data_IF_980204761028
#
_entry.id   IF_980204761028
#
_cell.length_a   1.000
_cell.length_b   1.000
_cell.length_c   1.000
_cell.angle_alpha   90.00
_cell.angle_beta   90.00
_cell.angle_gamma   90.00
#
_symmetry.space_group_name_H-M   'P 1'
#
loop_
_entity.id
_entity.type
_entity.pdbx_description
1 polymer ?
#
# COMPACT_ATOMS: atom_id res chain seq x y z
N UNK A 1 69.53 -34.90 17.38
CA UNK A 1 68.38 -34.51 17.83
C UNK A 1 67.34 -33.70 17.46
N UNK A 2 66.57 -35.04 16.28
CA UNK A 2 65.45 -33.64 15.17
C UNK A 2 64.57 -33.57 16.83
N UNK A 3 64.16 -31.74 16.44
CA UNK A 3 62.70 -31.07 17.85
C UNK A 3 61.69 -31.62 16.70
N UNK A 4 60.70 -32.03 17.15
CA UNK A 4 59.50 -32.33 16.52
C UNK A 4 58.49 -31.09 17.23
N UNK A 5 58.14 -30.35 16.55
CA UNK A 5 56.93 -29.20 17.24
C UNK A 5 55.82 -30.00 16.80
N UNK A 6 55.07 -29.98 17.82
CA UNK A 6 53.19 -30.30 17.76
C UNK A 6 52.34 -29.02 18.03
N UNK A 7 51.71 -28.83 16.87
CA UNK A 7 50.78 -27.54 16.25
C UNK A 7 49.63 -27.86 17.27
N UNK A 8 49.42 -26.61 18.56
CA UNK A 8 47.72 -27.49 19.37
C UNK A 8 46.79 -26.56 18.25
N UNK A 9 46.03 -27.07 17.62
CA UNK A 9 44.68 -26.63 16.71
C UNK A 9 44.04 -26.24 17.71
N UNK A 10 43.77 -24.89 18.42
CA UNK A 10 42.31 -24.34 19.45
C UNK A 10 41.49 -24.23 18.06
N UNK A 11 40.38 -25.16 18.14
CA UNK A 11 39.39 -24.68 17.36
C UNK A 11 38.18 -23.98 18.72
N UNK A 12 38.80 -22.65 18.28
CA UNK A 12 37.23 -21.48 19.07
C UNK A 12 36.09 -21.98 18.16
N UNK A 13 35.13 -22.63 19.30
CA UNK A 13 33.67 -22.80 18.52
C UNK A 13 33.00 -21.24 18.66
N UNK A 14 32.73 -20.17 18.19
CA UNK A 14 32.30 -19.02 18.49
C UNK A 14 31.09 -19.94 17.98
N UNK A 15 29.96 -20.02 19.00
CA UNK A 15 28.88 -19.82 19.24
C UNK A 15 27.96 -18.47 18.72
N UNK A 16 27.49 -18.74 17.62
CA UNK A 16 26.71 -17.66 17.46
C UNK A 16 25.04 -17.64 18.22
N UNK A 17 25.90 -17.09 19.40
CA UNK A 17 24.16 -16.70 20.25
C UNK A 17 23.72 -15.54 19.43
N UNK A 18 22.48 -16.44 18.66
CA UNK A 18 21.54 -15.49 17.74
C UNK A 18 20.81 -14.64 19.36
N UNK A 19 21.42 -13.58 19.33
CA UNK A 19 21.26 -12.47 20.00
C UNK A 19 19.52 -12.35 18.88
N UNK A 20 18.62 -13.09 19.59
CA UNK A 20 16.77 -12.57 19.42
C UNK A 20 17.30 -11.28 19.72
N UNK A 21 17.14 -10.22 18.78
CA UNK A 21 17.01 -8.68 19.00
C UNK A 21 15.37 -8.49 20.14
N UNK A 22 15.54 -9.00 20.73
CA UNK A 22 14.40 -8.33 21.58
C UNK A 22 14.08 -6.84 21.95
N UNK A 23 13.14 -6.24 21.50
CA UNK A 23 12.83 -4.85 21.68
C UNK A 23 12.53 -4.79 23.09
N UNK A 24 13.14 -3.61 23.89
CA UNK A 24 12.94 -3.24 25.29
C UNK A 24 11.81 -2.59 25.17
N UNK A 25 11.26 -2.56 25.98
CA UNK A 25 10.12 -1.76 26.69
C UNK A 25 10.11 -0.08 26.64
N UNK A 26 11.18 -0.14 26.82
CA UNK A 26 11.80 1.70 26.20
C UNK A 26 11.40 1.64 24.64
N UNK A 27 12.14 1.35 23.94
CA UNK A 27 12.13 1.14 22.48
C UNK A 27 11.07 0.95 22.01
N UNK A 28 10.23 0.11 22.79
CA UNK A 28 8.64 -0.09 22.31
C UNK A 28 7.72 1.39 22.31
N UNK A 29 7.74 1.63 23.32
CA UNK A 29 7.59 2.89 24.21
C UNK A 29 7.93 4.18 22.93
N UNK A 30 9.08 4.29 22.61
CA UNK A 30 9.87 5.42 21.72
C UNK A 30 9.35 4.45 20.48
N UNK A 31 9.26 4.20 19.64
CA UNK A 31 8.78 3.55 18.43
C UNK A 31 7.14 3.86 18.29
N UNK A 32 6.45 3.74 19.13
CA UNK A 32 4.60 4.49 19.08
C UNK A 32 4.73 5.85 19.32
N UNK A 33 5.51 6.68 20.25
CA UNK A 33 5.84 7.84 20.77
C UNK A 33 5.82 8.55 19.17
N UNK A 34 7.21 7.61 18.56
CA UNK A 34 7.57 9.01 17.66
C UNK A 34 6.56 8.50 16.27
N UNK A 35 5.81 7.31 16.28
CA UNK A 35 4.39 7.60 15.00
C UNK A 35 3.81 8.52 15.67
N UNK A 36 3.41 8.75 16.90
CA UNK A 36 2.34 9.55 17.29
C UNK A 36 2.49 11.02 17.18
N UNK A 37 3.89 11.37 17.21
CA UNK A 37 4.28 12.67 17.29
C UNK A 37 4.34 13.39 15.44
N UNK A 38 5.16 12.25 14.94
CA UNK A 38 5.03 12.34 13.26
C UNK A 38 3.79 12.44 12.83
N UNK A 39 3.02 11.78 13.32
CA UNK A 39 1.80 11.78 12.71
C UNK A 39 0.79 12.81 13.01
N UNK A 40 0.79 13.82 14.15
CA UNK A 40 0.28 14.82 15.04
C UNK A 40 0.61 16.19 13.95
N UNK A 41 2.36 15.75 13.84
CA UNK A 41 2.74 17.37 13.47
C UNK A 41 2.63 16.85 11.50
N UNK A 42 2.40 15.53 11.43
CA UNK A 42 2.56 16.18 9.68
C UNK A 42 1.39 14.99 8.71
N UNK A 43 0.85 14.45 9.74
CA UNK A 43 0.06 13.46 8.66
C UNK A 43 -1.26 14.08 7.96
N UNK A 44 -1.48 14.06 6.75
CA UNK A 44 -1.89 14.87 5.96
C UNK A 44 -3.59 15.18 5.96
N UNK A 45 -4.18 13.75 6.58
CA UNK A 45 -5.49 13.87 6.16
C UNK A 45 -6.26 13.06 7.38
N UNK A 46 -5.93 14.02 8.60
CA UNK A 46 -7.18 14.16 9.68
C UNK A 46 -8.41 13.85 9.59
N UNK A 47 -8.45 15.28 8.18
CA UNK A 47 -9.96 15.56 8.62
C UNK A 47 -11.27 13.98 7.90
N UNK A 48 -10.55 12.71 7.44
CA UNK A 48 -11.17 11.85 6.88
C UNK A 48 -11.31 10.61 8.20
N UNK A 49 -10.89 11.37 9.44
CA UNK A 49 -11.25 10.38 10.69
C UNK A 49 -11.46 11.44 11.52
N UNK A 50 -12.60 12.11 11.46
CA UNK A 50 -13.47 13.22 12.22
C UNK A 50 -13.38 12.52 13.87
N UNK A 51 -13.70 11.75 13.63
CA UNK A 51 -14.64 10.76 15.08
C UNK A 51 -13.43 10.13 16.11
N UNK A 52 -11.99 10.14 15.72
CA UNK A 52 -10.68 9.65 15.79
C UNK A 52 -10.38 11.11 16.94
N UNK A 53 -9.87 10.99 18.37
CA UNK A 53 -9.41 11.62 19.00
C UNK A 53 -7.94 11.19 19.18
N UNK A 54 -7.17 11.57 18.15
CA UNK A 54 -6.07 10.67 18.08
C UNK A 54 -4.92 10.64 19.67
N UNK A 55 -5.03 11.45 20.18
CA UNK A 55 -4.19 11.86 21.57
C UNK A 55 -4.78 10.28 22.47
N UNK A 56 -5.91 10.44 22.56
CA UNK A 56 -6.52 8.84 23.36
C UNK A 56 -6.45 7.72 22.62
N UNK A 57 -6.26 7.74 21.27
CA UNK A 57 -6.12 6.51 20.77
C UNK A 57 -4.44 5.81 20.85
N UNK A 58 -3.51 7.32 20.77
CA UNK A 58 -2.23 7.06 21.46
C UNK A 58 -1.90 6.05 22.74
N UNK A 59 -2.96 6.94 23.51
CA UNK A 59 -2.88 6.33 25.07
C UNK A 59 -3.45 4.94 25.57
N UNK A 60 -4.32 4.64 24.49
CA UNK A 60 -4.69 3.02 24.87
C UNK A 60 -3.75 2.63 23.92
N UNK A 61 -3.16 2.18 22.84
CA UNK A 61 -1.68 1.89 22.17
C UNK A 61 -0.94 1.83 23.44
N UNK A 62 -0.65 2.90 23.82
CA UNK A 62 0.76 2.76 24.58
C UNK A 62 0.53 1.72 25.53
N UNK A 63 -0.72 1.74 26.14
CA UNK A 63 -0.83 0.35 27.19
C UNK A 63 -0.50 -0.65 26.45
N UNK A 64 -1.13 -0.94 25.39
CA UNK A 64 -1.21 -1.98 24.18
C UNK A 64 0.94 -2.65 24.34
N UNK A 65 1.56 -1.86 24.01
CA UNK A 65 2.55 -1.73 23.32
C UNK A 65 3.51 -1.90 25.03
N UNK A 66 3.61 -1.22 26.37
CA UNK A 66 3.71 -1.54 27.47
C UNK A 66 4.00 -3.03 27.68
N UNK A 67 2.96 -3.58 27.57
CA UNK A 67 2.32 -4.81 28.02
C UNK A 67 2.86 -5.89 26.80
N UNK A 68 3.25 -5.84 25.46
CA UNK A 68 3.76 -6.82 24.51
C UNK A 68 5.44 -7.05 24.77
N UNK A 69 5.96 -8.33 24.53
CA UNK A 69 7.07 -8.91 24.73
C UNK A 69 7.34 -9.75 23.67
N UNK A 70 6.96 -9.68 22.75
CA UNK A 70 6.91 -10.58 20.87
C UNK A 70 6.90 -9.14 20.11
N UNK A 71 8.06 -9.60 19.65
CA UNK A 71 8.22 -8.03 18.13
C UNK A 71 7.26 -8.55 17.35
N UNK A 72 6.98 -9.23 17.05
CA UNK A 72 5.90 -9.84 16.07
C UNK A 72 4.93 -8.79 15.86
N UNK A 73 4.44 -9.34 17.62
CA UNK A 73 2.89 -8.30 18.16
C UNK A 73 2.95 -7.29 18.43
N UNK A 74 3.85 -6.58 18.63
CA UNK A 74 4.69 -5.39 18.87
C UNK A 74 4.03 -4.63 17.60
N UNK A 75 4.75 -4.92 16.37
CA UNK A 75 4.67 -4.53 14.89
C UNK A 75 2.90 -4.79 14.65
N UNK A 76 2.26 -5.95 14.95
CA UNK A 76 1.08 -5.33 14.18
C UNK A 76 0.00 -4.77 15.24
N UNK A 77 0.75 -4.40 16.46
CA UNK A 77 0.44 -3.03 17.38
C UNK A 77 0.48 -2.29 16.59
N UNK A 78 1.26 -1.57 15.88
CA UNK A 78 1.94 -0.52 15.31
C UNK A 78 1.25 -0.21 14.13
N UNK A 79 1.37 -1.47 13.34
CA UNK A 79 0.21 -1.70 12.03
C UNK A 79 -1.05 -0.96 12.90
N UNK A 80 -1.87 -1.53 13.30
CA UNK A 80 -2.96 -1.72 13.81
C UNK A 80 -3.40 0.22 14.14
N UNK A 81 -2.63 0.71 15.34
CA UNK A 81 -2.42 1.99 15.18
C UNK A 81 -2.45 3.02 14.06
N UNK A 82 -1.67 2.64 13.09
CA UNK A 82 -1.17 3.13 11.90
C UNK A 82 -2.78 2.70 11.00
N UNK A 83 -3.16 2.23 10.83
CA UNK A 83 -4.70 1.32 9.97
C UNK A 83 -6.08 2.85 10.68
N UNK A 84 -5.75 3.28 11.86
CA UNK A 84 -6.86 4.02 12.34
C UNK A 84 -6.71 5.43 11.02
N UNK A 85 -5.72 5.85 11.02
CA UNK A 85 -5.13 6.99 9.67
C UNK A 85 -6.07 6.44 8.28
N UNK A 86 -6.30 5.17 7.96
CA UNK A 86 -7.22 5.23 6.47
C UNK A 86 -6.76 5.92 5.61
N UNK A 87 -5.20 5.58 5.10
CA UNK A 87 -4.30 6.25 4.22
C UNK A 87 -3.10 5.50 3.83
N UNK A 88 -3.47 5.35 2.55
CA UNK A 88 -2.54 4.57 1.64
C UNK A 88 -1.07 4.69 1.70
N UNK A 89 -0.75 6.02 1.86
CA UNK A 89 0.77 6.47 2.07
C UNK A 89 1.49 6.38 3.45
N UNK A 90 0.34 5.78 4.21
CA UNK A 90 1.24 6.22 5.95
C UNK A 90 0.57 4.55 5.79
N UNK A 91 2.42 3.86 6.27
CA UNK A 91 2.36 2.51 6.70
C UNK A 91 3.86 2.29 7.23
N UNK A 92 3.37 1.03 8.68
CA UNK A 92 4.33 0.46 9.31
C UNK A 92 4.84 -0.53 8.55
N UNK A 93 6.62 -1.00 8.18
CA UNK A 93 6.72 -1.93 8.36
C UNK A 93 7.54 -2.39 9.07
N UNK A 94 7.49 -3.76 9.13
CA UNK A 94 8.25 -4.62 10.44
C UNK A 94 9.85 -4.49 9.79
N UNK A 95 10.47 -5.07 10.57
CA UNK A 95 12.06 -5.21 10.39
C UNK A 95 11.99 -6.13 9.82
N UNK A 96 13.37 -6.96 8.59
CA UNK A 96 13.45 -8.07 7.93
C UNK A 96 13.35 -9.30 8.85
N UNK A 97 13.99 -9.20 9.95
CA UNK A 97 13.76 -10.48 11.13
C UNK A 97 13.02 -11.09 11.26
N UNK A 98 11.97 -10.15 10.99
CA UNK A 98 10.00 -10.17 11.40
C UNK A 98 9.62 -10.71 10.05
N UNK A 99 9.84 -10.10 9.14
CA UNK A 99 8.98 -10.81 7.87
C UNK A 99 9.39 -11.92 7.21
N UNK A 100 10.60 -12.20 7.84
CA UNK A 100 11.05 -13.91 7.24
C UNK A 100 10.38 -14.48 7.29
N UNK A 101 9.98 -14.76 9.19
CA UNK A 101 9.29 -15.05 9.17
C UNK A 101 7.34 -15.65 9.20
N UNK A 102 6.99 -14.90 7.98
CA UNK A 102 6.28 -14.25 7.44
C UNK A 102 5.70 -15.30 6.11
N UNK A 103 5.01 -16.25 5.91
CA UNK A 103 5.02 -16.83 4.79
C UNK A 103 3.42 -16.73 3.82
N UNK A 104 3.44 -16.24 2.60
CA UNK A 104 2.47 -15.94 1.82
C UNK A 104 1.95 -17.60 0.79
N UNK A 105 1.04 -18.60 1.25
CA UNK A 105 0.60 -19.70 0.61
C UNK A 105 0.78 -19.35 -0.80
N UNK A 106 0.64 -20.50 -1.32
CA UNK A 106 0.46 -20.79 -2.69
C UNK A 106 -0.98 -20.81 -2.96
N UNK A 107 -1.85 -20.11 -2.79
CA UNK A 107 -3.38 -20.08 -3.27
C UNK A 107 -3.16 -18.16 -3.24
N UNK A 108 -3.72 -18.12 -4.90
CA UNK A 108 -3.86 -16.57 -5.09
C UNK A 108 -5.33 -15.86 -5.44
N UNK A 109 -5.78 -15.07 -4.57
CA UNK A 109 -7.06 -14.74 -4.45
C UNK A 109 -7.47 -13.07 -4.75
N UNK A 110 -9.03 -12.96 -5.33
CA UNK A 110 -9.39 -11.91 -5.24
C UNK A 110 -10.54 -12.06 -5.09
N UNK A 111 -11.38 -10.88 -4.55
CA UNK A 111 -12.18 -10.47 -4.03
C UNK A 111 -13.38 -9.22 -5.18
N UNK A 112 -14.25 -9.83 -5.35
CA UNK A 112 -15.45 -9.87 -6.63
C UNK A 112 -16.66 -9.30 -5.55
N UNK A 113 -17.18 -8.16 -5.44
CA UNK A 113 -18.47 -7.50 -4.43
C UNK A 113 -17.56 -8.47 -3.37
N UNK A 114 -18.68 -8.57 -2.40
CA UNK A 114 -18.75 -9.82 -1.27
C UNK A 114 -18.04 -10.77 -1.33
N UNK A 115 -17.88 -11.36 -2.57
CA UNK A 115 -17.17 -12.41 -2.40
C UNK A 115 -15.99 -12.85 -2.71
N UNK A 116 -15.16 -13.87 -2.02
CA UNK A 116 -13.91 -14.41 -1.95
C UNK A 116 -13.20 -15.57 -2.93
N UNK A 117 -13.03 -15.24 -4.07
CA UNK A 117 -12.76 -16.67 -4.82
C UNK A 117 -10.64 -16.73 -5.15
N UNK A 118 -10.73 -17.67 -5.32
CA UNK A 118 -9.43 -18.63 -5.48
C UNK A 118 -9.09 -18.40 -7.18
N UNK A 119 -8.30 -17.51 -7.82
CA UNK A 119 -7.98 -17.32 -8.98
C UNK A 119 -7.25 -18.03 -9.56
N UNK A 120 -5.65 -18.78 -8.82
CA UNK A 120 -5.15 -19.51 -9.02
C UNK A 120 -4.35 -20.03 -7.72
N UNK A 121 -3.70 -21.21 -7.86
CA UNK A 121 -2.75 -22.16 -7.06
C UNK A 121 -1.24 -22.33 -7.75
N UNK A 122 -0.64 -22.57 -6.92
CA UNK A 122 0.93 -23.72 -6.68
C UNK A 122 0.67 -25.58 -7.24
N UNK A 123 1.54 -25.80 -7.36
CA UNK A 123 1.23 -27.48 -7.72
C UNK A 123 0.46 -28.31 -6.58
N UNK A 124 1.31 -27.64 -5.24
CA UNK A 124 0.52 -28.57 -3.99
C UNK A 124 -1.09 -28.23 -3.95
N UNK A 125 -2.01 -27.73 -4.55
CA UNK A 125 -2.86 -27.38 -4.19
C UNK A 125 -3.91 -27.18 -5.29
N UNK A 126 -3.51 -27.69 -6.72
CA UNK A 126 -3.69 -27.95 -8.12
C UNK A 126 -5.17 -28.94 -8.38
N UNK A 127 -4.62 -30.30 -7.89
CA UNK A 127 -5.60 -31.50 -8.19
C UNK A 127 -6.32 -31.47 -6.79
N UNK A 128 -6.59 -30.18 -5.79
CA UNK A 128 -7.62 -30.26 -4.60
C UNK A 128 -8.36 -29.28 -4.73
N UNK A 129 -7.88 -28.07 -5.02
CA UNK A 129 -7.95 -26.34 -5.29
C UNK A 129 -9.01 -26.18 -6.65
N UNK A 130 -9.92 -26.70 -7.46
CA UNK A 130 -10.17 -25.83 -8.65
C UNK A 130 -10.03 -24.90 -8.33
N UNK A 131 -9.81 -23.83 -9.80
CA UNK A 131 -9.68 -22.18 -10.29
C UNK A 131 -11.38 -21.81 -10.07
N UNK A 132 -11.06 -20.88 -9.46
CA UNK A 132 -13.14 -20.27 -9.21
C UNK A 132 -13.34 -20.98 -7.96
N UNK A 133 -13.04 -21.41 -7.13
CA UNK A 133 -13.34 -21.77 -6.21
C UNK A 133 -13.82 -20.89 -5.30
N UNK A 134 -15.00 -20.44 -4.43
CA UNK A 134 -15.01 -19.45 -3.47
C UNK A 134 -14.72 -19.83 -2.13
N UNK A 135 -14.29 -19.25 -1.44
CA UNK A 135 -13.96 -19.43 0.31
C UNK A 135 -15.17 -18.33 0.97
N UNK A 136 -15.29 -19.47 1.71
CA UNK A 136 -16.64 -19.62 2.74
C UNK A 136 -16.08 -19.15 4.04
N UNK A 137 -14.99 -19.91 4.79
CA UNK A 137 -14.61 -19.95 6.18
C UNK A 137 -12.87 -19.83 5.98
N UNK A 138 -12.23 -19.20 7.12
CA UNK A 138 -10.90 -19.62 7.29
C UNK A 138 -10.76 -19.56 8.80
N UNK A 139 -10.22 -20.48 9.57
CA UNK A 139 -9.97 -20.97 10.63
C UNK A 139 -11.71 -21.32 10.90
N UNK A 140 -12.54 -21.88 10.30
CA UNK A 140 -13.92 -21.99 11.07
C UNK A 140 -14.74 -20.45 11.14
N UNK A 141 -14.07 -19.73 10.64
CA UNK A 141 -14.63 -18.38 11.28
C UNK A 141 -15.33 -18.09 9.17
N UNK A 142 -16.28 -17.40 9.26
CA UNK A 142 -16.85 -16.60 8.19
C UNK A 142 -16.02 -15.64 7.57
N UNK A 143 -15.36 -15.89 5.99
CA UNK A 143 -14.50 -15.48 5.49
C UNK A 143 -14.85 -14.10 5.51
N UNK A 144 -15.71 -12.84 5.66
CA UNK A 144 -15.90 -11.48 5.83
C UNK A 144 -15.38 -11.28 7.22
N UNK A 145 -16.50 -11.78 8.17
CA UNK A 145 -15.63 -11.99 9.28
C UNK A 145 -14.53 -12.07 9.75
N UNK A 146 -13.45 -13.02 9.19
CA UNK A 146 -12.26 -13.28 9.31
C UNK A 146 -11.47 -11.66 8.74
N UNK A 147 -11.75 -11.14 7.72
CA UNK A 147 -11.32 -10.57 6.77
C UNK A 147 -11.48 -9.08 7.96
N UNK A 148 -12.63 -8.70 8.48
CA UNK A 148 -12.77 -7.28 9.22
C UNK A 148 -12.01 -7.63 11.01
N UNK A 149 -12.09 -8.85 11.62
CA UNK A 149 -11.54 -8.97 12.94
C UNK A 149 -10.25 -9.09 12.54
N UNK A 150 -9.29 -10.20 11.73
CA UNK A 150 -8.15 -10.19 11.49
C UNK A 150 -7.23 -9.72 10.85
N UNK A 151 -7.53 -9.58 9.58
CA UNK A 151 -7.12 -9.09 8.35
C UNK A 151 -6.87 -6.97 8.04
N UNK A 152 -8.26 -7.05 7.90
CA UNK A 152 -8.35 -5.17 7.87
C UNK A 152 -7.98 -4.17 8.64
N UNK A 153 -8.17 -4.31 10.35
CA UNK A 153 -7.51 -3.88 11.10
C UNK A 153 -5.59 -3.58 11.01
N UNK A 154 -5.46 -4.25 9.73
CA UNK A 154 -3.89 -4.08 9.69
C UNK A 154 -3.78 -3.00 8.76
N UNK A 155 -4.42 -2.89 8.01
CA UNK A 155 -4.39 -2.51 6.74
C UNK A 155 -4.49 -0.72 6.47
N UNK A 156 -3.56 -0.10 6.16
CA UNK A 156 -4.01 1.15 6.01
C UNK A 156 -4.07 1.33 4.70
N UNK A 157 -5.27 2.14 4.34
CA UNK A 157 -5.73 2.43 2.94
C UNK A 157 -7.32 2.70 2.93
N UNK A 158 -7.60 3.74 1.39
CA UNK A 158 -9.35 3.98 1.39
C UNK A 158 -9.93 2.41 1.57
N UNK A 159 -11.43 2.20 1.82
CA UNK A 159 -12.11 1.15 1.77
C UNK A 159 -11.54 0.26 1.02
N UNK A 160 -11.56 0.39 -0.27
CA UNK A 160 -11.54 -0.32 -1.71
C UNK A 160 -10.08 -0.92 -1.81
N UNK A 161 -8.85 -0.03 -1.18
CA UNK A 161 -7.99 -0.87 -0.95
C UNK A 161 -7.81 -1.28 0.26
N UNK A 162 -8.03 -1.36 1.25
CA UNK A 162 -8.35 -2.81 2.31
C UNK A 162 -9.01 -3.62 2.00
N UNK A 163 -10.19 -3.60 1.35
CA UNK A 163 -10.75 -4.95 0.59
C UNK A 163 -10.01 -5.53 -0.11
N UNK A 164 -9.65 -4.75 -1.04
CA UNK A 164 -8.69 -5.46 -1.74
C UNK A 164 -7.50 -6.47 -1.44
N UNK A 165 -6.89 -5.60 -0.83
CA UNK A 165 -5.53 -5.98 -0.40
C UNK A 165 -5.31 -7.12 0.85
N UNK A 166 -6.36 -7.02 1.49
CA UNK A 166 -6.84 -7.81 2.30
C UNK A 166 -7.60 -9.12 2.27
N UNK A 167 -8.27 -9.53 0.88
CA UNK A 167 -8.50 -10.59 0.60
C UNK A 167 -7.29 -11.16 -0.13
N UNK A 168 -6.40 -10.49 -0.55
CA UNK A 168 -5.01 -10.74 -1.52
C UNK A 168 -4.04 -11.80 -0.18
N UNK A 169 -3.95 -10.76 0.55
CA UNK A 169 -3.55 -11.55 2.21
C UNK A 169 -3.49 -12.13 2.92
N UNK A 170 -5.05 -12.07 3.26
CA UNK A 170 -5.79 -12.69 4.07
C UNK A 170 -5.68 -14.13 4.88
N UNK A 171 -4.90 -14.77 3.93
CA UNK A 171 -4.00 -16.44 4.14
C UNK A 171 -2.52 -16.23 4.79
N UNK A 172 -1.71 -14.99 4.22
CA UNK A 172 -0.86 -14.94 4.86
C UNK A 172 -0.62 -14.86 6.62
N UNK A 173 0.65 -15.51 7.19
CA UNK A 173 0.72 -15.99 8.21
C UNK A 173 2.40 -16.33 8.50
N UNK A 174 2.56 -16.76 9.67
CA UNK A 174 3.42 -17.39 9.87
C UNK A 174 3.94 -18.59 9.78
N UNK A 175 5.56 -18.90 9.68
CA UNK A 175 6.11 -20.19 9.16
C UNK A 175 5.71 -20.83 9.93
N UNK A 176 4.68 -22.48 10.07
CA UNK A 176 4.26 -23.42 11.21
C UNK A 176 2.98 -22.97 11.51
N UNK A 177 2.23 -22.39 11.32
CA UNK A 177 0.80 -21.49 11.75
C UNK A 177 0.14 -22.07 10.28
N UNK A 178 -0.46 -23.29 10.01
CA UNK A 178 -0.93 -24.09 9.50
C UNK A 178 -2.57 -23.10 9.44
N UNK A 179 -3.14 -23.12 8.62
CA UNK A 179 -4.47 -22.11 8.03
C UNK A 179 -5.60 -23.54 7.82
N UNK A 180 -6.78 -23.27 8.39
CA UNK A 180 -7.82 -24.10 7.62
C UNK A 180 -8.59 -23.05 6.53
N UNK A 181 -9.00 -23.64 5.51
CA UNK A 181 -9.97 -23.12 4.72
C UNK A 181 -11.19 -23.69 4.14
N UNK A 182 -12.96 -23.46 4.34
CA UNK A 182 -13.59 -24.06 3.79
C UNK A 182 -14.01 -23.27 2.19
N UNK A 183 -14.08 -23.86 1.74
CA UNK A 183 -13.89 -23.55 0.34
C UNK A 183 -15.87 -24.22 -0.77
N UNK A 184 -16.30 -23.80 -1.40
CA UNK A 184 -17.55 -24.05 -2.45
C UNK A 184 -16.87 -23.92 -3.63
N UNK A 185 -16.50 -25.57 -4.04
CA UNK A 185 -15.77 -25.61 -5.38
C UNK A 185 -17.11 -25.51 -7.08
N UNK A 186 -16.65 -25.14 -8.03
CA UNK A 186 -17.72 -24.35 -8.89
C UNK A 186 -18.69 -25.50 -9.06
N UNK A 187 -18.24 -27.06 -8.77
CA UNK A 187 -19.26 -27.88 -8.92
C UNK A 187 -20.51 -27.85 -7.61
N UNK A 188 -20.39 -26.90 -6.71
CA UNK A 188 -20.79 -27.06 -5.37
C UNK A 188 -20.79 -27.59 -4.55
N UNK A 189 -19.96 -28.52 -4.40
CA UNK A 189 -19.20 -29.26 -3.79
C UNK A 189 -18.63 -28.49 -2.58
N UNK A 190 -18.70 -28.39 -1.28
CA UNK A 190 -18.24 -27.81 -0.30
C UNK A 190 -16.98 -28.56 0.36
N UNK A 191 -15.71 -28.28 0.14
CA UNK A 191 -14.63 -29.15 1.27
C UNK A 191 -14.12 -27.55 2.16
N UNK A 192 -13.62 -28.66 3.26
CA UNK A 192 -12.38 -28.04 4.25
C UNK A 192 -10.69 -28.52 3.74
N UNK A 193 -9.91 -27.51 3.59
CA UNK A 193 -8.76 -27.42 2.92
C UNK A 193 -7.82 -27.28 4.08
N UNK A 194 -6.68 -28.04 4.61
CA UNK A 194 -5.79 -27.29 5.39
C UNK A 194 -4.77 -26.68 3.76
N UNK A 195 -4.20 -25.43 4.60
CA UNK A 195 -3.45 -24.91 4.01
C UNK A 195 -1.79 -24.79 4.74
N UNK A 196 -1.19 -25.31 4.37
CA UNK A 196 0.39 -25.48 5.03
C UNK A 196 1.27 -24.23 4.90
N UNK A 197 1.63 -23.72 5.92
CA UNK A 197 2.60 -22.55 6.17
C UNK A 197 4.08 -22.93 6.38
N UNK A 198 4.73 -23.74 5.47
CA UNK A 198 5.84 -24.63 5.46
C UNK A 198 7.06 -23.54 4.99
N UNK A 199 6.75 -22.80 4.45
CA UNK A 199 7.89 -21.27 4.22
C UNK A 199 7.68 -22.12 2.08
N UNK A 200 7.28 -22.65 1.67
CA UNK A 200 7.75 -23.48 0.49
C UNK A 200 7.21 -22.57 -0.90
N UNK A 201 8.16 -21.90 -1.45
CA UNK A 201 7.28 -21.46 -2.85
C UNK A 201 7.42 -21.72 -3.82
N UNK A 202 5.88 -21.46 -4.53
CA UNK A 202 5.62 -22.51 -5.64
C UNK A 202 5.30 -21.84 -7.17
N UNK A 203 5.75 -21.66 -7.98
CA UNK A 203 5.09 -21.27 -9.25
C UNK A 203 3.58 -21.57 -9.44
N UNK A 204 3.02 -20.20 -9.37
CA UNK A 204 1.70 -19.96 -10.41
C UNK A 204 1.34 -21.14 -11.12
N UNK A 205 0.54 -22.25 -11.00
CA UNK A 205 0.04 -23.53 -11.52
C UNK A 205 -0.76 -23.18 -13.31
N UNK A 206 -1.96 -22.49 -13.26
CA UNK A 206 -1.65 -21.75 -13.91
C UNK A 206 -1.60 -20.65 -14.71
N UNK A 207 -1.45 -20.21 -15.94
CA UNK A 207 -0.71 -19.14 -16.55
C UNK A 207 -1.36 -17.92 -15.82
N UNK A 208 -0.62 -16.87 -15.60
CA UNK A 208 -1.21 -15.86 -15.25
C UNK A 208 -1.62 -14.85 -16.88
N UNK A 209 -3.02 -14.27 -16.90
CA UNK A 209 -3.52 -13.80 -17.89
C UNK A 209 -2.73 -12.37 -18.13
N UNK A 210 -2.19 -12.05 -16.80
CA UNK A 210 -1.06 -10.87 -16.93
C UNK A 210 -0.05 -11.26 -16.51
N UNK A 211 1.02 -11.71 -17.81
CA UNK A 211 2.59 -11.73 -18.03
C UNK A 211 2.46 -10.21 -16.98
N UNK A 212 3.11 -10.01 -15.59
CA UNK A 212 3.85 -8.83 -15.41
C UNK A 212 4.60 -8.76 -16.93
N UNK A 213 4.68 -7.31 -16.84
CA UNK A 213 5.06 -6.77 -18.09
C UNK A 213 6.58 -7.08 -17.83
N UNK A 214 7.04 -7.68 -18.49
CA UNK A 214 8.69 -8.00 -18.54
C UNK A 214 9.67 -6.98 -18.69
N UNK A 215 9.10 -5.94 -19.57
CA UNK A 215 9.26 -4.58 -19.87
C UNK A 215 8.72 -3.51 -19.23
N UNK A 216 9.77 -2.53 -19.52
CA UNK A 216 9.04 -0.89 -18.89
C UNK A 216 8.26 -0.23 -19.74
N UNK A 217 8.26 -0.58 -21.08
CA UNK A 217 7.26 0.06 -22.06
C UNK A 217 7.39 -1.19 -23.48
N UNK A 218 6.16 -1.60 -23.64
CA UNK A 218 6.00 -2.24 -24.56
C UNK A 218 5.04 -1.60 -25.50
N UNK A 219 5.22 -1.78 -26.92
CA UNK A 219 4.66 -1.14 -27.94
C UNK A 219 3.63 -2.34 -28.77
N UNK A 220 2.73 -1.66 -29.24
CA UNK A 220 2.08 -2.81 -30.54
C UNK A 220 1.30 -1.95 -31.43
N UNK A 221 1.41 -2.27 -32.65
CA UNK A 221 0.35 -1.92 -33.80
C UNK A 221 -0.56 -2.82 -33.61
N UNK A 222 -2.21 -2.08 -33.29
CA UNK A 222 -2.91 -3.31 -33.39
C UNK A 222 -3.41 -2.93 -34.52
N UNK A 223 -5.02 -3.74 -34.87
CA UNK A 223 -5.86 -3.80 -35.60
C UNK A 223 -6.60 -2.58 -35.93
N UNK A 224 -6.75 -2.37 -37.44
CA UNK A 224 -7.78 -0.72 -37.58
C UNK A 224 -6.32 0.48 -37.38
N UNK A 225 -5.52 0.19 -37.70
CA UNK A 225 -4.36 1.06 -37.10
C UNK A 225 -4.53 1.60 -35.91
N UNK A 226 -4.41 1.44 -34.77
CA UNK A 226 -4.84 1.02 -33.40
C UNK A 226 -3.46 1.48 -32.32
N UNK A 227 -2.22 2.59 -32.35
CA UNK A 227 -1.63 2.15 -31.51
C UNK A 227 -1.59 2.21 -30.19
N UNK A 228 -0.69 0.71 -29.37
CA UNK A 228 -0.74 0.48 -28.42
C UNK A 228 0.49 0.77 -27.12
N UNK A 229 0.48 1.15 -26.32
CA UNK A 229 1.76 1.54 -25.98
C UNK A 229 1.37 0.98 -24.16
N UNK A 230 2.12 0.28 -23.09
CA UNK A 230 2.23 -0.13 -22.09
C UNK A 230 3.06 0.94 -21.16
N UNK A 231 3.09 1.55 -20.35
CA UNK A 231 4.30 2.18 -19.81
C UNK A 231 4.03 1.26 -17.94
N UNK A 232 4.94 0.86 -17.73
CA UNK A 232 4.56 -0.29 -16.57
C UNK A 232 5.63 0.42 -15.45
N UNK A 233 6.07 1.39 -15.32
CA UNK A 233 6.74 1.39 -13.79
C UNK A 233 7.62 3.49 -14.53
N UNK A 234 7.28 4.48 -13.38
CA UNK A 234 7.45 5.74 -13.52
C UNK A 234 8.74 5.68 -12.34
N UNK A 235 9.09 4.34 -11.52
CA UNK A 235 10.32 4.18 -10.89
C UNK A 235 12.22 4.83 -11.41
N UNK A 236 12.12 4.35 -13.11
CA UNK A 236 12.96 4.14 -13.64
C UNK A 236 12.83 5.39 -14.99
N UNK A 237 14.12 5.81 -15.00
CA UNK A 237 14.16 6.83 -16.09
C UNK A 237 14.32 6.98 -17.51
N UNK A 238 14.60 5.40 -17.40
CA UNK A 238 14.34 4.28 -18.89
C UNK A 238 12.93 4.23 -19.96
N UNK A 239 11.92 4.86 -18.80
CA UNK A 239 11.04 4.80 -19.55
C UNK A 239 10.53 5.78 -20.10
N UNK A 240 11.45 7.04 -20.06
CA UNK A 240 11.13 7.79 -20.71
C UNK A 240 11.84 8.04 -22.59
N UNK A 241 13.11 7.24 -22.29
CA UNK A 241 13.74 6.99 -23.38
C UNK A 241 12.81 5.80 -24.72
N UNK A 242 12.66 5.12 -23.96
CA UNK A 242 11.87 3.83 -24.31
C UNK A 242 10.60 4.31 -25.02
N UNK A 243 9.61 5.42 -24.01
CA UNK A 243 8.39 5.79 -24.53
C UNK A 243 9.03 6.94 -26.51
N UNK A 244 9.81 8.14 -25.82
CA UNK A 244 10.29 8.71 -27.04
C UNK A 244 10.94 8.25 -28.26
N UNK A 245 11.32 6.61 -27.72
CA UNK A 245 11.84 6.08 -29.26
C UNK A 245 10.88 5.46 -29.73
N UNK A 246 9.76 5.39 -29.43
CA UNK A 246 8.51 4.89 -30.18
C UNK A 246 7.41 6.07 -30.52
N UNK A 247 7.83 7.48 -30.60
CA UNK A 247 6.86 8.46 -30.70
C UNK A 247 6.91 8.60 -32.44
N UNK A 248 7.98 8.54 -33.50
CA UNK A 248 7.89 8.21 -34.59
C UNK A 248 6.71 6.98 -34.97
N UNK A 249 6.48 6.24 -34.59
CA UNK A 249 5.39 5.27 -34.65
C UNK A 249 4.04 5.48 -34.25
N UNK A 250 4.06 6.11 -33.17
CA UNK A 250 2.70 6.53 -32.42
C UNK A 250 1.73 7.71 -32.89
N UNK A 251 2.61 8.30 -33.79
CA UNK A 251 2.23 9.23 -34.44
C UNK A 251 1.43 9.03 -35.78
N UNK A 252 1.69 7.58 -36.31
CA UNK A 252 1.16 6.96 -37.60
C UNK A 252 0.05 6.70 -37.45
N UNK A 253 -0.57 6.26 -36.19
CA UNK A 253 -2.07 5.57 -35.73
C UNK A 253 -3.03 6.87 -35.54
N UNK A 254 -3.98 6.04 -35.86
CA UNK A 254 -5.37 7.27 -35.90
C UNK A 254 -5.86 7.26 -34.68
N UNK A 255 -5.62 6.74 -33.62
CA UNK A 255 -5.62 6.37 -32.16
C UNK A 255 -4.61 5.25 -31.37
N UNK A 256 -4.43 6.02 -30.07
CA UNK A 256 -3.72 5.64 -29.09
C UNK A 256 -4.60 4.78 -27.84
N UNK A 257 -3.97 3.98 -27.74
CA UNK A 257 -4.17 3.22 -26.48
C UNK A 257 -2.70 2.85 -25.01
N UNK A 258 -3.05 3.91 -24.26
CA UNK A 258 -2.00 3.66 -23.22
C UNK A 258 -2.24 3.12 -21.89
N UNK A 259 -1.70 1.78 -21.71
CA UNK A 259 -2.17 1.10 -20.65
C UNK A 259 -0.77 1.56 -20.02
N UNK A 260 -1.85 1.68 -18.50
CA UNK A 260 -0.92 1.94 -16.85
C UNK A 260 -1.54 1.14 -16.12
N UNK A 261 -1.83 0.14 -16.36
CA UNK A 261 -2.61 -0.67 -15.15
C UNK A 261 -1.58 -1.69 -14.59
N UNK A 262 -0.47 -1.90 -14.51
CA UNK A 262 0.87 -2.57 -14.28
C UNK A 262 1.56 -1.32 -13.85
N UNK A 263 1.30 0.02 -13.77
CA UNK A 263 2.11 0.89 -13.27
C UNK A 263 1.98 1.24 -11.87
N UNK A 264 2.81 0.98 -11.01
CA UNK A 264 2.92 1.21 -9.45
C UNK A 264 3.60 2.24 -9.36
N UNK A 265 3.69 3.25 -10.34
CA UNK A 265 3.85 5.00 -9.79
C UNK A 265 5.67 4.80 -10.04
N UNK A 266 6.09 5.77 -9.37
CA UNK A 266 7.83 5.97 -9.32
C UNK A 266 7.44 7.65 -9.12
N UNK A 267 9.00 7.94 -10.00
CA UNK A 267 9.00 9.70 -10.13
C UNK A 267 7.92 10.38 -11.36
N UNK A 268 7.41 10.93 -10.92
CA UNK A 268 6.06 11.96 -11.35
C UNK A 268 7.25 13.06 -12.95
N UNK A 269 8.34 13.14 -12.64
CA UNK A 269 9.21 14.06 -13.82
C UNK A 269 9.06 13.35 -15.21
N UNK A 270 8.99 11.85 -14.71
CA UNK A 270 9.01 10.44 -15.78
C UNK A 270 8.23 11.22 -16.58
N UNK A 271 6.95 11.12 -16.03
CA UNK A 271 5.45 10.72 -15.99
C UNK A 271 4.91 12.16 -16.91
N UNK A 272 5.81 13.16 -16.34
CA UNK A 272 5.71 14.34 -17.24
C UNK A 272 6.44 14.59 -18.32
N UNK A 273 7.42 14.00 -18.21
CA UNK A 273 8.08 14.02 -19.97
C UNK A 273 8.27 13.13 -20.94
N UNK A 274 6.89 12.36 -20.37
CA UNK A 274 6.16 11.16 -21.59
C UNK A 274 4.89 12.50 -21.76
N UNK A 275 4.01 12.86 -20.60
CA UNK A 275 2.33 13.59 -21.17
C UNK A 275 2.87 14.84 -22.36
N UNK A 276 3.73 15.14 -22.01
CA UNK A 276 4.15 16.83 -23.25
C UNK A 276 4.32 16.46 -24.56
N UNK A 277 4.28 14.95 -24.74
CA UNK A 277 4.06 14.45 -26.24
C UNK A 277 2.34 13.87 -26.32
N UNK A 278 1.75 13.83 -25.59
CA UNK A 278 0.00 13.23 -25.76
C UNK A 278 -0.54 14.70 -25.82
N UNK A 279 -0.61 16.13 -25.48
CA UNK A 279 -1.25 17.35 -25.88
C UNK A 279 -0.43 18.14 -27.31
N UNK A 280 -1.87 18.71 -28.00
CA UNK A 280 -1.39 20.18 -28.94
C UNK A 280 -1.38 21.06 -27.78
N UNK A 281 -1.16 21.12 -26.44
CA UNK A 281 -1.53 22.57 -25.61
C UNK A 281 -0.01 23.03 -25.17
N UNK A 282 0.33 23.23 -25.01
CA UNK A 282 1.81 24.24 -24.58
C UNK A 282 2.02 23.79 -22.87
N UNK A 283 0.78 23.57 -22.34
CA UNK A 283 0.93 23.38 -20.95
C UNK A 283 -0.06 22.72 -20.23
N UNK A 284 0.08 21.69 -19.11
CA UNK A 284 -0.84 21.27 -18.98
C UNK A 284 -1.41 21.65 -17.23
N UNK A 285 -2.50 21.34 -16.57
CA UNK A 285 -2.55 21.87 -14.81
C UNK A 285 -1.91 20.74 -14.18
N UNK A 286 -1.89 20.86 -13.89
CA UNK A 286 -1.27 19.77 -12.38
C UNK A 286 -2.67 19.43 -11.38
N UNK A 287 -1.82 18.73 -10.49
CA UNK A 287 -2.82 18.60 -9.19
C UNK A 287 -2.23 19.87 -7.98
N UNK A 288 -3.47 20.30 -7.63
CA UNK A 288 -2.75 21.40 -6.53
C UNK A 288 -2.52 20.44 -5.06
N UNK A 289 -1.38 21.19 -4.44
CA UNK A 289 -0.41 20.59 -3.48
C UNK A 289 -0.55 21.94 -2.26
N UNK A 290 -0.62 21.08 -1.05
CA UNK A 290 -0.58 21.93 0.12
C UNK A 290 -0.04 20.71 1.47
N UNK A 291 1.22 21.84 1.76
CA UNK A 291 1.46 20.87 3.24
C UNK A 291 1.48 21.68 4.78
N UNK A 292 1.54 20.86 5.45
CA UNK A 292 1.59 21.45 6.98
C UNK A 292 2.66 22.70 7.12
N UNK A 293 2.14 23.70 8.06
CA UNK A 293 3.30 24.22 8.25
C UNK A 293 3.47 24.63 9.77
N UNK A 294 4.15 24.78 10.02
CA UNK A 294 4.79 24.56 11.26
C UNK A 294 5.43 25.73 12.11
N UNK A 295 4.84 26.57 12.71
CA UNK A 295 5.82 28.06 13.34
C UNK A 295 5.57 28.25 14.96
N UNK A 296 5.93 27.66 15.49
CA UNK A 296 6.29 27.61 16.77
C UNK A 296 5.55 28.65 18.38
N UNK A 297 6.20 29.72 17.76
CA UNK A 297 5.70 31.37 17.85
C UNK A 297 4.16 31.19 17.97
N UNK A 298 3.94 31.23 16.55
CA UNK A 298 2.38 30.84 16.17
C UNK A 298 1.60 30.01 16.76
N UNK A 299 2.13 29.04 16.95
CA UNK A 299 1.52 27.71 18.07
C UNK A 299 1.25 28.46 19.55
N UNK A 300 2.28 28.80 20.29
CA UNK A 300 1.75 29.54 21.83
C UNK A 300 1.48 30.71 21.06
N UNK A 301 0.71 31.50 20.19
CA UNK A 301 0.30 32.45 19.93
C UNK A 301 -1.42 32.10 19.71
N UNK A 302 -1.41 31.09 19.07
CA UNK A 302 -2.64 30.50 18.59
C UNK A 302 -3.59 30.03 19.83
N UNK A 303 -2.41 29.59 20.73
CA UNK A 303 -2.90 29.07 22.13
C UNK A 303 -4.52 29.49 23.13
N UNK A 304 -4.40 31.35 22.52
CA UNK A 304 -5.25 32.22 23.67
C UNK A 304 -6.62 32.58 22.69
N UNK A 305 -6.70 31.45 21.66
CA UNK A 305 -7.87 31.24 21.01
C UNK A 305 -8.78 29.83 21.51
N UNK A 306 -8.16 29.47 21.94
CA UNK A 306 -8.08 27.91 23.04
C UNK A 306 -9.25 28.55 24.09
N UNK A 307 -10.42 28.43 24.62
CA UNK A 307 -11.00 28.94 26.01
C UNK A 307 -10.74 28.24 27.27
N UNK A 308 -10.29 27.19 27.38
CA UNK A 308 -10.28 26.77 28.34
C UNK A 308 -8.60 26.52 28.79
N UNK A 309 -7.42 26.91 27.87
CA UNK A 309 -6.40 27.40 28.01
C UNK A 309 -6.05 28.94 28.54
N UNK A 310 -6.82 29.57 27.83
CA UNK A 310 -6.92 31.13 28.34
C UNK A 310 -7.47 31.60 29.48
N UNK A 311 -8.99 30.78 30.09
CA UNK A 311 -8.91 30.78 31.08
C UNK A 311 -8.40 30.35 32.39
N UNK A 312 -7.82 29.14 32.40
CA UNK A 312 -7.15 28.67 33.26
C UNK A 312 -5.58 29.65 33.16
N UNK A 313 -5.46 30.85 32.12
CA UNK A 313 -4.32 31.37 32.75
C UNK A 313 -4.75 33.05 32.92
N UNK A 314 -6.18 33.14 33.02
CA UNK A 314 -7.09 34.35 33.78
C UNK A 314 -7.19 35.11 32.68
N UNK A 315 -7.26 34.76 31.22
CA UNK A 315 -7.04 35.65 30.35
C UNK A 315 -8.20 35.46 29.19
N UNK A 316 -8.72 36.97 28.70
CA UNK A 316 -10.23 36.08 28.06
C UNK A 316 -10.16 35.80 26.59
N UNK A 317 -10.30 34.78 26.26
CA UNK A 317 -10.39 34.18 24.77
C UNK A 317 -10.54 35.00 23.85
N UNK A 318 -9.13 35.16 22.87
CA UNK A 318 -9.67 36.14 21.79
C UNK A 318 -9.04 35.49 20.36
N UNK A 319 -9.85 35.88 19.35
CA UNK A 319 -9.80 35.20 18.02
C UNK A 319 -8.32 35.54 17.65
N UNK A 320 -8.03 34.63 17.05
CA UNK A 320 -6.67 34.97 16.91
C UNK A 320 -5.99 33.95 15.14
N UNK A 321 -5.43 34.91 14.20
CA UNK A 321 -4.87 34.49 13.36
C UNK A 321 -4.15 33.17 13.23
N UNK A 322 -3.27 32.73 14.32
CA UNK A 322 -2.73 31.91 14.50
C UNK A 322 -3.27 30.50 15.06
N UNK A 323 -5.11 30.73 15.66
CA UNK A 323 -5.13 29.49 16.12
C UNK A 323 -5.41 28.34 15.11
N UNK A 324 -4.93 27.86 13.61
CA UNK A 324 -4.79 27.24 13.30
C UNK A 324 -3.67 26.26 13.52
N UNK A 325 -2.42 27.26 13.80
CA UNK A 325 -1.21 26.42 14.52
C UNK A 325 -0.85 25.70 15.34
N UNK A 326 -1.84 26.55 16.80
CA UNK A 326 -2.39 25.72 18.01
C UNK A 326 -2.95 24.05 17.48
N UNK A 327 -3.50 24.41 16.89
CA UNK A 327 -3.81 22.75 16.24
C UNK A 327 -3.61 21.83 15.50
N UNK A 328 -2.58 22.39 14.97
CA UNK A 328 -1.60 22.05 13.64
C UNK A 328 -2.14 22.19 12.86
N UNK A 329 -3.15 22.77 12.63
CA UNK A 329 -4.07 22.85 10.84
C UNK A 329 -3.50 23.82 10.02
N UNK A 330 -2.49 24.64 10.44
CA UNK A 330 -2.05 25.57 9.42
C UNK A 330 -1.33 24.83 8.21
N UNK A 331 -1.85 25.47 6.65
CA UNK A 331 -1.35 24.93 5.61
C UNK A 331 -0.67 25.85 5.29
N UNK A 332 0.28 25.40 3.83
CA UNK A 332 0.63 25.90 3.16
C UNK A 332 0.57 25.30 1.81
N UNK A 333 0.17 26.28 0.92
CA UNK A 333 -0.45 25.76 -0.44
C UNK A 333 1.29 26.01 -1.01
N UNK A 334 1.39 24.82 -1.60
CA UNK A 334 2.92 24.87 -2.72
C UNK A 334 3.32 25.85 -3.89
N UNK A 335 4.21 26.20 -4.04
CA UNK A 335 4.02 27.11 -5.12
C UNK A 335 4.76 26.51 -6.53
N UNK A 336 4.82 25.35 -6.17
CA UNK A 336 5.91 24.23 -7.34
C UNK A 336 4.49 23.30 -7.62
N UNK A 337 4.49 23.83 -8.96
CA UNK A 337 3.11 22.73 -9.61
C UNK A 337 3.96 20.89 -9.53
N UNK A 338 4.06 20.19 -8.65
CA UNK A 338 4.49 18.73 -8.77
C UNK A 338 3.62 17.87 -9.59
N UNK A 339 4.44 17.23 -9.97
CA UNK A 339 4.08 16.68 -11.41
C UNK A 339 3.17 15.55 -11.85
N UNK A 340 2.51 15.47 -10.36
CA UNK A 340 1.38 14.43 -10.54
C UNK A 340 1.92 13.30 -9.15
N UNK A 341 1.38 13.62 -8.05
CA UNK A 341 1.76 12.72 -6.84
C UNK A 341 0.31 12.80 -5.93
N UNK A 342 -0.01 11.11 -5.56
CA UNK A 342 -1.33 11.08 -4.48
C UNK A 342 -0.75 10.97 -3.52
N UNK A 343 0.50 11.76 -2.59
CA UNK A 343 0.97 11.96 -1.90
C UNK A 343 2.10 11.56 -1.22
N UNK A 344 2.92 12.82 -0.75
CA UNK A 344 4.54 12.32 -0.22
C UNK A 344 4.52 11.91 1.02
N UNK A 345 5.79 10.83 1.11
CA UNK A 345 5.36 10.29 2.29
C UNK A 345 6.87 10.74 3.18
N UNK A 346 6.62 11.24 4.32
CA UNK A 346 7.83 10.84 4.78
C UNK A 346 8.44 9.81 5.71
N UNK A 347 9.76 9.66 5.82
CA UNK A 347 10.56 7.90 5.82
C UNK A 347 11.09 8.49 7.66
N UNK A 348 10.77 7.87 8.59
CA UNK A 348 12.06 7.36 9.42
C UNK A 348 11.78 6.19 10.15
N UNK A 349 12.89 5.51 10.93
CA UNK A 349 13.17 4.49 11.33
C UNK A 349 12.45 3.94 12.84
N UNK A 350 11.99 2.87 13.16
CA UNK A 350 11.56 2.22 13.98
C UNK A 350 12.29 1.63 14.95
N UNK A 351 12.17 0.68 16.15
CA UNK A 351 13.33 0.04 16.79
C UNK A 351 13.68 -1.55 15.68
N UNK A 352 14.73 -1.58 15.85
CA UNK A 352 15.63 -2.97 15.14
C UNK A 352 14.73 -2.75 13.66
N UNK A 353 15.65 -1.44 12.81
CA UNK A 353 15.36 -1.36 11.34
C UNK A 353 14.43 -1.67 11.08
N UNK A 354 13.06 -1.51 12.04
CA UNK A 354 11.29 -1.70 11.10
C UNK A 354 11.53 0.14 10.69
N UNK A 355 10.72 0.34 10.32
CA UNK A 355 10.33 2.20 9.44
C UNK A 355 8.80 1.93 9.62
N UNK A 356 8.59 3.43 9.38
CA UNK A 356 7.32 4.18 8.99
C UNK A 356 7.38 5.43 8.20
N UNK A 357 6.52 5.19 7.41
CA UNK A 357 5.77 6.30 6.45
C UNK A 357 4.48 6.99 6.51
N UNK A 358 4.26 8.65 6.46
CA UNK A 358 3.24 8.87 6.63
C UNK A 358 3.06 9.93 5.72
N UNK A 359 1.75 10.00 5.15
CA UNK A 359 1.42 11.16 4.24
C UNK A 359 1.48 12.46 4.89
N UNK A 360 2.24 13.08 4.36
CA UNK A 360 1.92 14.72 4.41
C UNK A 360 1.31 15.91 3.70
N UNK A 361 1.24 15.48 2.25
CA UNK A 361 0.88 16.40 1.16
C UNK A 361 -0.84 15.89 1.14
N UNK A 362 -1.48 16.82 0.85
CA UNK A 362 -2.44 17.17 0.55
C UNK A 362 -2.61 17.39 -0.98
N UNK A 363 -3.45 16.58 -1.87
CA UNK A 363 -3.14 16.37 -3.39
C UNK A 363 -4.95 16.47 -3.92
N UNK A 364 -5.32 17.49 -4.62
CA UNK A 364 -6.99 17.59 -5.53
C UNK A 364 -6.25 18.13 -7.16
N UNK A 365 -7.24 17.28 -7.24
CA UNK A 365 -7.30 17.99 -8.99
C UNK A 365 -7.11 19.36 -9.25
N UNK A 366 -6.98 20.01 -9.91
CA UNK A 366 -7.07 21.43 -10.37
C UNK A 366 -7.77 22.51 -9.88
N UNK A 367 -9.35 21.77 -10.09
CA UNK A 367 -10.69 22.33 -10.08
C UNK A 367 -10.84 22.57 -8.30
N UNK A 368 -9.75 21.37 -7.35
CA UNK A 368 -10.13 21.88 -6.08
C UNK A 368 -11.22 19.94 -5.87
N UNK A 369 -11.81 19.52 -6.75
CA UNK A 369 -12.21 17.81 -6.41
C UNK A 369 -10.96 16.97 -5.68
N UNK A 370 -11.97 15.91 -4.58
CA UNK A 370 -10.60 14.95 -3.99
C UNK A 370 -10.65 14.13 -4.94
N UNK A 371 -9.12 13.50 -4.88
CA UNK A 371 -9.29 12.33 -5.24
C UNK A 371 -8.63 11.06 -4.84
N UNK A 372 -8.00 11.71 -3.48
CA UNK A 372 -7.13 10.94 -2.12
C UNK A 372 -8.12 10.14 -1.39
N UNK A 373 -8.09 8.72 -1.27
CA UNK A 373 -9.32 7.96 -0.38
C UNK A 373 -10.39 7.79 -1.62
N UNK A 374 -10.65 7.68 -2.73
CA UNK A 374 -11.20 7.54 -3.90
C UNK A 374 -11.53 7.07 -4.96
N UNK A 375 -10.07 7.76 -5.57
CA UNK A 375 -9.50 7.34 -6.83
C UNK A 375 -9.92 8.15 -7.99
N UNK A 376 -9.09 7.73 -9.05
CA UNK A 376 -9.66 8.80 -10.03
C UNK A 376 -10.58 7.83 -10.78
N UNK A 377 -11.78 8.49 -11.15
CA UNK A 377 -13.07 7.67 -11.42
C UNK A 377 -12.67 7.45 -13.31
N UNK A 378 -12.74 6.58 -13.86
CA UNK A 378 -12.90 6.30 -15.05
C UNK A 378 -14.57 6.68 -15.89
N UNK A 379 -13.96 7.14 -17.11
CA UNK A 379 -15.50 7.64 -17.97
C UNK A 379 -16.07 6.62 -18.54
N UNK A 380 -15.31 4.97 -18.87
CA UNK A 380 -16.53 4.05 -18.81
C UNK A 380 -15.42 2.83 -18.10
N UNK A 381 -16.70 2.53 -16.76
CA UNK A 381 -16.26 1.35 -15.49
C UNK A 381 -16.40 0.42 -16.42
N UNK A 382 -15.40 -0.70 -15.65
CA UNK A 382 -15.72 -2.18 -15.92
C UNK A 382 -15.43 -2.61 -14.97
N UNK A 383 -16.35 -3.44 -14.22
CA UNK A 383 -16.55 -4.38 -13.13
C UNK A 383 -16.09 -5.66 -13.54
N UNK A 384 -15.15 -6.27 -13.04
CA UNK A 384 -14.50 -7.70 -13.00
C UNK A 384 -15.44 -8.59 -12.03
N UNK A 385 -16.09 -9.45 -12.93
CA UNK A 385 -16.78 -10.78 -12.71
C UNK A 385 -15.72 -12.21 -12.50
N UNK A 386 -15.89 -13.23 -11.96
CA UNK A 386 -15.10 -14.13 -11.80
C UNK A 386 -14.29 -14.24 -13.48
N UNK A 387 -15.29 -14.67 -14.11
CA UNK A 387 -14.35 -14.64 -15.47
C UNK A 387 -13.59 -14.29 -15.87
N UNK A 388 -13.36 -12.71 -15.71
CA UNK A 388 -12.53 -11.65 -16.07
C UNK A 388 -11.03 -12.60 -15.46
N UNK A 389 -11.39 -12.96 -14.07
CA UNK A 389 -9.99 -13.42 -13.87
C UNK A 389 -9.49 -14.94 -14.22
N UNK A 390 -10.74 -15.19 -14.53
CA UNK A 390 -10.16 -17.12 -14.59
C UNK A 390 -10.13 -17.10 -16.63
N UNK A 391 -10.49 -16.03 -17.57
CA UNK A 391 -9.84 -16.05 -18.65
C UNK A 391 -8.52 -15.77 -19.25
N UNK A 392 -8.23 -15.93 -20.07
CA UNK A 392 -7.39 -15.48 -20.65
C UNK A 392 -6.65 -14.37 -21.72
N UNK A 393 -8.19 -13.87 -21.55
CA UNK A 393 -8.33 -12.78 -22.74
C UNK A 393 -8.27 -11.54 -21.46
N UNK A 394 -7.88 -10.67 -22.06
CA UNK A 394 -7.56 -8.89 -21.86
C UNK A 394 -8.61 -8.41 -21.86
N UNK A 395 -9.62 -8.53 -21.35
CA UNK A 395 -11.11 -7.66 -21.40
C UNK A 395 -11.17 -6.15 -21.66
N UNK A 396 -10.01 -5.69 -20.79
CA UNK A 396 -9.99 -4.02 -20.60
C UNK A 396 -9.52 -3.99 -22.09
N UNK A 397 -8.67 -4.07 -22.34
CA UNK A 397 -7.94 -4.15 -24.32
C UNK A 397 -9.16 -4.19 -24.96
N UNK A 398 -9.80 -5.00 -24.77
CA UNK A 398 -10.80 -5.59 -25.97
C UNK A 398 -11.80 -4.04 -25.72
N UNK A 399 -12.44 -4.07 -25.03
CA UNK A 399 -13.41 -2.70 -24.68
C UNK A 399 -12.69 -1.99 -25.27
N UNK A 400 -11.27 -1.28 -24.95
CA UNK A 400 -10.58 -0.16 -25.30
C UNK A 400 -10.58 -0.11 -27.08
N UNK A 401 -10.27 -0.89 -27.55
CA UNK A 401 -10.46 -1.23 -28.97
C UNK A 401 -11.53 -1.07 -29.36
N UNK A 402 -12.47 -1.91 -29.13
CA UNK A 402 -14.06 -2.19 -29.32
C UNK A 402 -14.57 -0.03 -29.33
N UNK A 403 -14.23 0.29 -27.96
CA UNK A 403 -14.89 1.86 -28.37
C UNK A 403 -13.71 2.31 -29.16
N UNK A 404 -12.88 2.23 -29.54
CA UNK A 404 -12.07 3.64 -30.14
C UNK A 404 -12.74 2.86 -31.95
N UNK A 405 -13.05 1.67 -32.30
CA UNK A 405 -13.24 1.49 -33.67
C UNK A 405 -14.59 2.03 -33.95
N UNK A 406 -15.42 2.22 -32.39
CA UNK A 406 -17.10 2.56 -32.67
C UNK A 406 -16.84 4.64 -33.12
N UNK A 407 -15.92 5.21 -32.29
CA UNK A 407 -15.75 6.57 -32.07
C UNK A 407 -14.57 7.19 -32.88
N UNK A 408 -14.09 6.43 -34.16
CA UNK A 408 -13.04 7.19 -35.22
C UNK A 408 -13.51 8.02 -35.81
#
# INVERSE_FOLDING_TARGET
MKKTYTLLFVIILITNIVKTQTISVEERIYGLSKFWEEATYNFAFFENIPDVNYDELYKDYLTKVINEEDDYQYYRILQKFCAELKDGHTNVYMPEYLREKEFYPPVRIRRIKDEIYIINVGKSYSDIIPRGSKILKVDGQEVLSYLNENVYPYISGAEHIVKSSGAKTMLVGLIGEDKTITIEKPNKEIQEILIKMDGNREKWYYPLSSNYPKSIVEYKALKNNIGYISLNTFAKEEVVEMFISKLDSLYQHDALIIDIRYNGGGNSKYAHQITKYLTDKPYFFGEQGSTRKHLATYKAWGAFANKEYAEALGFVPTESEYEEYYYNNAWEKEKIDTFGSTGQPIFFKLPNEGSCRICTRKCTYVDGRKFIGIGIIPDIELEPDIDYYLSDKDIVLEKAIEYLNKNK
#
